data_IF_636312949575
#
_entry.id   IF_636312949575
#
_cell.length_a   1.000
_cell.length_b   1.000
_cell.length_c   1.000
_cell.angle_alpha   90.00
_cell.angle_beta   90.00
_cell.angle_gamma   90.00
#
_symmetry.space_group_name_H-M   'P 1'
#
loop_
_entity.id
_entity.type
_entity.pdbx_description
1 polymer ?
#
# COMPACT_ATOMS: atom_id res chain seq x y z
N UNK A 1 -13.82 -70.26 -18.14
CA UNK A 1 -14.86 -68.85 -18.98
C UNK A 1 -14.33 -67.81 -19.32
N UNK A 2 -13.59 -67.94 -20.21
CA UNK A 2 -13.55 -66.92 -20.89
C UNK A 2 -14.67 -65.39 -20.86
N UNK A 3 -14.55 -64.65 -20.89
CA UNK A 3 -14.01 -63.49 -21.99
C UNK A 3 -13.93 -61.70 -21.25
N UNK A 4 -12.73 -61.33 -22.15
CA UNK A 4 -12.91 -59.96 -22.33
C UNK A 4 -13.86 -59.39 -23.12
N UNK A 5 -14.30 -57.96 -23.42
CA UNK A 5 -14.25 -57.16 -23.99
C UNK A 5 -14.61 -55.69 -24.05
N UNK A 6 -13.89 -55.07 -24.20
CA UNK A 6 -13.82 -53.57 -24.00
C UNK A 6 -15.20 -52.86 -25.40
N UNK A 7 -15.37 -51.59 -25.29
CA UNK A 7 -15.87 -50.62 -25.74
C UNK A 7 -16.74 -49.94 -25.16
N UNK A 8 -17.13 -48.68 -25.24
CA UNK A 8 -16.24 -47.33 -26.30
C UNK A 8 -16.68 -45.68 -26.05
N UNK A 9 -16.03 -44.90 -26.22
CA UNK A 9 -15.89 -43.80 -25.33
C UNK A 9 -15.75 -43.29 -26.92
N UNK A 10 -16.98 -42.42 -27.06
CA UNK A 10 -17.12 -42.32 -28.83
C UNK A 10 -16.28 -40.78 -28.64
N UNK A 11 -15.39 -40.15 -29.92
CA UNK A 11 -14.46 -39.69 -30.51
C UNK A 11 -15.53 -38.34 -30.63
N UNK A 12 -14.94 -37.43 -29.83
CA UNK A 12 -15.23 -35.62 -30.25
C UNK A 12 -13.94 -34.66 -30.61
N UNK A 13 -14.02 -34.05 -31.87
CA UNK A 13 -12.53 -33.99 -31.66
C UNK A 13 -12.69 -32.47 -31.59
N UNK A 14 -11.85 -32.30 -30.53
CA UNK A 14 -11.24 -31.45 -29.88
C UNK A 14 -9.95 -30.67 -31.01
N UNK A 15 -10.86 -29.23 -31.78
CA UNK A 15 -10.10 -28.83 -32.53
C UNK A 15 -8.43 -28.39 -31.83
N UNK A 16 -7.69 -28.50 -32.69
CA UNK A 16 -6.11 -28.28 -32.29
C UNK A 16 -6.32 -26.38 -32.69
N UNK A 17 -6.64 -26.05 -30.95
CA UNK A 17 -6.09 -24.47 -31.19
C UNK A 17 -4.49 -24.45 -30.86
N UNK A 18 -3.80 -24.23 -32.01
CA UNK A 18 -3.15 -23.77 -32.22
C UNK A 18 -2.59 -22.32 -31.66
N UNK A 19 -2.86 -22.25 -30.48
CA UNK A 19 -2.03 -20.49 -30.21
C UNK A 19 -1.14 -20.28 -30.52
N UNK A 20 -1.39 -19.17 -31.54
CA UNK A 20 -0.30 -18.74 -31.82
C UNK A 20 0.69 -17.81 -30.83
N UNK A 21 1.66 -18.09 -30.22
CA UNK A 21 2.57 -17.07 -29.47
C UNK A 21 2.20 -15.92 -29.39
N UNK A 22 1.16 -14.96 -28.45
CA UNK A 22 1.71 -13.37 -28.18
C UNK A 22 2.81 -13.28 -28.54
N UNK A 23 3.31 -11.87 -29.31
CA UNK A 23 4.46 -11.18 -29.37
C UNK A 23 4.96 -10.54 -27.54
N UNK A 24 5.87 -11.56 -27.12
CA UNK A 24 6.63 -10.89 -26.33
C UNK A 24 6.43 -9.64 -26.21
N UNK A 25 5.02 -8.85 -25.55
CA UNK A 25 5.42 -7.49 -24.41
C UNK A 25 6.60 -7.14 -24.07
N UNK A 26 7.44 -6.10 -24.33
CA UNK A 26 9.04 -5.94 -23.66
C UNK A 26 8.10 -5.41 -22.46
N UNK A 27 8.05 -6.11 -21.07
CA UNK A 27 8.23 -5.34 -20.01
C UNK A 27 8.98 -4.73 -19.68
N UNK A 28 8.74 -3.18 -19.73
CA UNK A 28 10.22 -2.38 -19.50
C UNK A 28 10.97 -2.86 -17.99
N UNK A 29 12.12 -2.91 -17.92
CA UNK A 29 13.04 -3.74 -16.80
C UNK A 29 12.36 -2.52 -16.16
N UNK A 30 12.67 -3.28 -14.70
CA UNK A 30 12.27 -2.57 -13.46
C UNK A 30 13.42 -1.79 -13.12
N UNK A 31 13.56 -1.06 -12.28
CA UNK A 31 14.22 0.38 -12.26
C UNK A 31 15.18 -0.34 -11.26
N UNK A 32 16.33 0.13 -11.11
CA UNK A 32 17.20 -0.12 -10.08
C UNK A 32 17.02 -0.07 -8.70
N UNK A 33 17.44 -1.65 -7.86
CA UNK A 33 17.01 -0.82 -6.43
C UNK A 33 17.03 0.16 -5.88
N UNK A 34 15.64 0.95 -5.85
CA UNK A 34 16.28 2.74 -5.02
C UNK A 34 16.64 2.72 -4.02
N UNK A 35 17.65 3.82 -3.83
CA UNK A 35 18.47 3.98 -2.33
C UNK A 35 17.42 3.85 -1.28
N UNK A 36 18.75 3.80 -0.67
CA UNK A 36 18.14 3.55 1.17
C UNK A 36 16.79 4.57 1.05
N UNK A 37 15.59 4.11 2.01
CA UNK A 37 14.79 5.08 1.94
C UNK A 37 13.50 5.20 0.68
N UNK A 38 13.39 4.42 -0.43
CA UNK A 38 12.49 4.38 -1.41
C UNK A 38 11.51 4.04 -1.25
N UNK A 39 10.37 4.37 -2.05
CA UNK A 39 9.30 3.19 -1.99
C UNK A 39 8.51 3.52 -3.00
N UNK A 40 7.92 2.36 -4.10
CA UNK A 40 7.15 2.29 -5.00
C UNK A 40 5.75 2.56 -4.70
N UNK A 41 5.72 3.94 -5.26
CA UNK A 41 3.94 3.79 -5.62
C UNK A 41 2.52 3.75 -6.72
N UNK A 42 1.87 3.08 -6.12
CA UNK A 42 1.21 2.64 -7.47
C UNK A 42 -0.19 3.64 -7.27
N UNK A 43 0.12 4.75 -8.37
CA UNK A 43 -0.67 6.23 -8.13
C UNK A 43 -0.87 6.48 -10.35
N UNK A 44 -2.01 6.89 -10.27
CA UNK A 44 -2.73 7.05 -11.68
C UNK A 44 -4.20 7.11 -11.86
N UNK A 45 -4.96 7.30 -12.99
CA UNK A 45 -6.19 7.53 -12.84
C UNK A 45 -6.55 8.27 -11.71
N UNK A 46 -7.60 7.39 -11.13
CA UNK A 46 -8.52 7.66 -9.82
C UNK A 46 -7.56 7.02 -8.57
N UNK A 47 -6.58 6.56 -8.56
CA UNK A 47 -5.63 6.22 -6.96
C UNK A 47 -4.20 7.22 -7.36
N UNK A 48 -4.57 7.53 -5.90
CA UNK A 48 -3.17 8.10 -4.96
C UNK A 48 -2.63 7.63 -4.12
N UNK A 49 -1.96 8.59 -3.65
CA UNK A 49 -1.00 7.62 -2.34
C UNK A 49 -1.08 8.73 -1.15
N UNK A 50 -0.93 8.66 0.03
CA UNK A 50 -0.71 9.02 1.34
C UNK A 50 0.38 8.98 1.90
N UNK A 51 1.44 9.94 2.53
CA UNK A 51 2.35 10.18 3.54
C UNK A 51 2.04 10.72 4.39
N UNK A 52 1.70 10.50 5.36
CA UNK A 52 1.31 10.56 7.25
C UNK A 52 3.36 10.84 7.97
N UNK A 53 3.57 12.39 8.02
CA UNK A 53 5.01 12.56 8.41
C UNK A 53 4.93 12.49 10.00
N UNK A 54 5.82 11.21 10.75
CA UNK A 54 5.72 11.77 12.37
C UNK A 54 6.98 11.66 12.86
N UNK A 55 6.96 11.78 14.23
CA UNK A 55 8.44 11.46 15.02
C UNK A 55 9.10 10.35 15.40
N UNK A 56 9.76 10.04 15.52
CA UNK A 56 10.89 8.20 15.68
C UNK A 56 9.84 7.88 16.53
N UNK A 57 9.07 8.73 17.75
CA UNK A 57 8.75 8.01 18.71
C UNK A 57 7.32 7.01 18.35
N UNK A 58 6.69 7.18 16.92
CA UNK A 58 5.55 6.51 16.57
C UNK A 58 6.45 5.60 15.91
N UNK A 59 7.80 5.03 15.84
CA UNK A 59 8.19 4.01 14.60
C UNK A 59 7.42 2.49 15.16
N UNK A 60 7.24 2.13 13.95
CA UNK A 60 5.82 0.95 14.26
C UNK A 60 4.82 1.09 14.59
N UNK A 61 4.00 2.33 14.90
CA UNK A 61 2.51 2.23 15.30
C UNK A 61 1.89 2.42 14.07
N UNK A 62 0.83 1.59 14.46
CA UNK A 62 -0.19 1.58 12.82
C UNK A 62 -1.09 2.36 12.54
N UNK A 63 -1.57 3.38 11.48
CA UNK A 63 -1.97 4.48 11.30
C UNK A 63 -3.06 3.74 10.29
N UNK A 64 -4.03 4.29 10.93
CA UNK A 64 -5.40 3.72 9.94
C UNK A 64 -6.04 5.16 8.61
N UNK A 65 -6.63 4.81 8.00
CA UNK A 65 -7.61 5.54 7.42
C UNK A 65 -8.98 4.62 6.65
N UNK A 66 -10.04 5.40 6.71
CA UNK A 66 -11.12 4.62 5.89
C UNK A 66 -11.75 5.91 5.41
N UNK A 67 -12.36 5.70 3.80
CA UNK A 67 -12.85 6.63 3.14
C UNK A 67 -14.14 7.23 4.21
N UNK A 68 -14.64 8.17 4.29
CA UNK A 68 -15.85 8.61 5.03
C UNK A 68 -17.29 8.04 4.71
N UNK A 69 -17.73 7.67 5.56
CA UNK A 69 -18.86 6.72 5.28
C UNK A 69 -18.90 5.47 5.65
N UNK A 70 -17.78 4.94 5.31
CA UNK A 70 -17.09 3.25 5.44
C UNK A 70 -16.34 2.75 6.88
N UNK A 71 -16.60 3.58 7.58
CA UNK A 71 -15.07 3.29 8.80
C UNK A 71 -15.04 2.05 8.97
N UNK A 72 -15.44 1.07 8.58
CA UNK A 72 -15.07 -0.90 8.74
C UNK A 72 -14.08 -0.57 7.63
N UNK A 73 -13.99 -0.22 6.79
CA UNK A 73 -13.04 -0.13 5.61
C UNK A 73 -12.05 0.37 5.55
N UNK A 74 -11.18 0.02 6.25
CA UNK A 74 -9.95 0.68 6.83
C UNK A 74 -8.87 -0.33 6.30
N UNK A 75 -7.56 1.01 5.94
CA UNK A 75 -6.41 0.49 5.19
C UNK A 75 -5.36 0.86 6.18
N UNK A 76 -4.53 0.29 6.31
CA UNK A 76 -3.37 0.58 7.70
C UNK A 76 -2.19 0.60 6.74
N UNK A 77 -1.52 0.84 7.68
CA UNK A 77 0.34 0.92 7.23
C UNK A 77 0.88 1.88 8.64
N UNK A 78 2.05 0.82 8.79
CA UNK A 78 3.11 1.19 10.01
C UNK A 78 3.78 2.07 10.00
N UNK A 79 4.42 3.43 10.55
CA UNK A 79 5.78 4.29 10.91
C UNK A 79 6.93 3.33 10.53
N UNK A 80 7.70 4.10 9.95
CA UNK A 80 8.52 2.93 9.71
C UNK A 80 9.81 4.36 9.12
N UNK A 81 11.20 4.39 9.49
CA UNK A 81 12.21 5.04 9.09
C UNK A 81 12.55 4.89 7.80
N UNK A 82 12.71 6.05 7.16
CA UNK A 82 13.13 6.27 5.68
C UNK A 82 14.19 7.25 5.66
N UNK A 83 15.73 6.83 5.26
CA UNK A 83 16.46 6.78 5.13
C UNK A 83 16.82 7.54 4.03
N UNK A 84 17.17 9.37 4.66
CA UNK A 84 17.53 10.25 2.80
C UNK A 84 18.27 10.44 3.81
N UNK A 85 19.51 10.79 2.81
CA UNK A 85 20.57 11.83 2.43
C UNK A 85 20.64 12.66 3.50
N UNK A 86 21.51 12.40 4.59
CA UNK A 86 21.58 13.14 5.78
C UNK A 86 20.43 13.03 7.27
N UNK A 87 19.37 12.29 6.42
CA UNK A 87 18.48 12.26 7.64
C UNK A 87 17.58 11.61 7.82
N UNK A 88 16.79 10.80 8.70
CA UNK A 88 16.00 9.90 8.77
C UNK A 88 14.08 10.52 8.89
N UNK A 89 13.70 9.83 8.21
CA UNK A 89 11.83 10.66 8.29
C UNK A 89 11.44 9.62 8.94
N UNK A 90 10.67 9.84 9.22
CA UNK A 90 9.37 8.62 10.23
C UNK A 90 8.51 8.85 9.20
N UNK A 91 7.61 7.75 8.59
CA UNK A 91 6.14 8.05 8.21
C UNK A 91 5.61 6.96 7.91
N UNK A 92 4.00 7.06 7.66
CA UNK A 92 3.30 5.98 7.26
C UNK A 92 3.17 6.29 5.73
N UNK A 93 3.58 4.96 5.02
CA UNK A 93 2.87 5.31 3.68
C UNK A 93 1.62 4.40 3.11
N UNK A 94 0.74 5.28 2.56
CA UNK A 94 -0.61 4.56 2.54
C UNK A 94 -1.04 4.07 0.71
N UNK A 95 -0.81 3.19 -0.31
CA UNK A 95 -0.71 3.53 -1.32
C UNK A 95 -0.98 2.00 -1.89
N UNK A 96 -2.11 1.30 -2.96
CA UNK A 96 -3.02 2.67 -3.21
C UNK A 96 -3.97 3.22 -2.86
N UNK A 97 -4.80 4.53 -2.92
CA UNK A 97 -6.28 4.79 -2.10
C UNK A 97 -6.87 5.40 -3.34
N UNK A 98 -8.12 4.95 -3.08
CA UNK A 98 -9.03 5.39 -4.48
C UNK A 98 -9.02 6.96 -3.92
N UNK A 99 -9.14 7.83 -5.14
CA UNK A 99 -9.73 9.53 -4.63
C UNK A 99 -11.16 9.65 -3.87
N UNK A 100 -10.70 10.65 -3.21
CA UNK A 100 -11.99 10.78 -2.35
C UNK A 100 -11.62 11.12 -1.05
N UNK A 101 -12.35 11.67 0.10
CA UNK A 101 -12.08 12.11 1.50
C UNK A 101 -12.22 10.77 2.21
N UNK A 102 -11.04 10.85 3.26
CA UNK A 102 -10.97 10.05 4.33
C UNK A 102 -11.13 11.05 5.60
N UNK A 103 -11.21 9.58 6.25
CA UNK A 103 -10.94 9.98 7.94
C UNK A 103 -9.27 9.16 8.31
N UNK A 104 -9.18 10.14 8.95
CA UNK A 104 -7.89 9.72 9.72
C UNK A 104 -7.89 9.13 11.14
N UNK A 105 -7.18 7.75 11.62
CA UNK A 105 -7.92 7.11 12.78
C UNK A 105 -6.71 7.54 13.43
N UNK A 106 -7.08 7.62 14.93
CA UNK A 106 -5.78 8.11 16.14
C UNK A 106 -5.73 6.57 16.95
N UNK A 107 -6.89 6.13 17.16
CA UNK A 107 -7.06 4.84 17.56
C UNK A 107 -8.50 4.52 16.61
N UNK A 108 -8.41 3.00 17.15
CA UNK A 108 -9.90 2.27 16.36
C UNK A 108 -11.34 3.17 16.43
N UNK A 109 -11.35 3.71 17.63
CA UNK A 109 -12.25 4.55 18.07
C UNK A 109 -12.11 6.30 17.63
N UNK A 110 -11.27 6.74 17.65
CA UNK A 110 -10.96 8.06 17.87
C UNK A 110 -10.56 8.75 16.72
N UNK A 111 -11.51 9.12 15.70
CA UNK A 111 -11.21 10.15 14.69
C UNK A 111 -10.05 10.83 14.74
N UNK A 112 -8.71 11.69 14.01
CA UNK A 112 -8.17 12.50 14.30
C UNK A 112 -8.28 13.25 13.38
N UNK A 113 -9.44 13.40 12.06
CA UNK A 113 -9.47 14.18 11.17
C UNK A 113 -9.71 14.06 9.85
N UNK A 114 -9.83 14.57 8.98
CA UNK A 114 -10.13 14.08 7.58
C UNK A 114 -8.84 14.51 6.87
N UNK A 115 -8.65 14.24 5.37
CA UNK A 115 -8.73 14.62 4.69
C UNK A 115 -8.96 13.80 2.96
N UNK A 116 -8.23 14.61 1.69
CA UNK A 116 -8.37 14.58 0.36
C UNK A 116 -7.24 13.53 -0.09
N UNK A 117 -7.87 12.82 -0.69
CA UNK A 117 -6.71 11.97 -1.53
C UNK A 117 -7.10 12.39 -3.38
N UNK A 118 -6.34 12.67 -3.51
CA UNK A 118 -6.25 13.12 -5.16
C UNK A 118 -5.90 11.94 -6.03
N UNK A 119 -6.20 11.47 -6.96
CA UNK A 119 -5.92 10.18 -7.85
C UNK A 119 -5.15 11.14 -8.59
N UNK A 120 -3.78 10.77 -9.18
CA UNK A 120 -2.66 10.75 -9.63
C UNK A 120 -1.87 11.33 -8.60
N UNK A 121 -1.48 11.79 -7.54
CA UNK A 121 -1.16 12.47 -6.92
C UNK A 121 -0.81 11.75 -5.65
N UNK A 122 0.08 12.28 -4.82
CA UNK A 122 0.33 12.12 -3.28
C UNK A 122 -0.16 13.22 -2.37
N UNK A 123 -1.12 12.71 -1.65
CA UNK A 123 -1.46 13.57 -0.18
C UNK A 123 -0.22 13.67 1.26
N UNK A 124 -0.02 14.57 1.35
CA UNK A 124 1.05 14.54 2.93
C UNK A 124 0.43 15.15 3.86
N UNK A 125 0.14 14.50 4.93
CA UNK A 125 -0.06 14.80 6.30
C UNK A 125 0.98 14.60 7.23
N UNK A 126 0.91 15.89 7.96
CA UNK A 126 1.53 16.05 9.65
C UNK A 126 1.38 15.52 10.72
N UNK A 127 1.23 14.31 11.56
CA UNK A 127 0.80 14.16 12.51
C UNK A 127 1.45 14.51 13.78
N UNK A 128 0.64 15.35 14.20
CA UNK A 128 1.28 15.84 15.74
C UNK A 128 1.74 14.75 16.88
N UNK A 129 2.84 14.76 17.30
CA UNK A 129 2.66 13.87 18.31
C UNK A 129 1.47 14.44 19.60
N UNK A 130 0.94 13.30 20.52
CA UNK A 130 0.21 13.45 21.30
C UNK A 130 0.85 14.54 22.46
N UNK A 131 0.19 16.32 22.73
CA UNK A 131 0.12 16.50 23.73
C UNK A 131 0.80 15.99 25.09
N UNK A 132 2.38 15.52 25.02
CA UNK A 132 2.73 14.78 26.43
C UNK A 132 4.03 13.87 26.36
N UNK A 133 4.50 13.91 25.77
CA UNK A 133 6.29 13.49 25.82
C UNK A 133 6.71 14.25 24.87
N UNK A 134 6.81 15.95 25.35
CA UNK A 134 8.32 16.27 25.73
C UNK A 134 8.97 15.67 26.28
N UNK A 135 10.34 14.67 26.04
CA UNK A 135 11.10 14.52 26.60
C UNK A 135 11.69 15.35 27.24
N UNK A 136 12.27 15.94 28.18
CA UNK A 136 12.88 17.31 28.88
C UNK A 136 14.31 16.32 28.40
N UNK A 137 15.03 15.88 27.36
CA UNK A 137 16.22 16.27 26.93
C UNK A 137 17.15 16.85 28.13
N UNK A 138 17.65 16.32 29.18
CA UNK A 138 18.15 16.49 30.39
C UNK A 138 19.35 16.95 30.00
N UNK A 139 19.87 18.05 30.31
CA UNK A 139 20.76 18.86 30.22
C UNK A 139 21.64 18.77 31.23
N UNK A 140 22.92 17.72 31.36
CA UNK A 140 23.77 16.97 31.70
C UNK A 140 25.18 18.36 31.91
N UNK A 141 25.46 19.17 33.17
CA UNK A 141 26.65 20.15 33.65
C UNK A 141 27.08 19.01 34.33
#
# INVERSE_FOLDING_TARGET
MTHQHQHQHSDAPHADHSHAPLPDHPHAPLPAPSREGSVVLEIGGTLGALIIHTGPEADGLEIEVSPIGQDATRTHAAVRPRHLAGRTVHCAVISPLPEGDYTLWRTADTPEGTLTIHGGAVTEHRWAPAAGQQTRTADRA
#
